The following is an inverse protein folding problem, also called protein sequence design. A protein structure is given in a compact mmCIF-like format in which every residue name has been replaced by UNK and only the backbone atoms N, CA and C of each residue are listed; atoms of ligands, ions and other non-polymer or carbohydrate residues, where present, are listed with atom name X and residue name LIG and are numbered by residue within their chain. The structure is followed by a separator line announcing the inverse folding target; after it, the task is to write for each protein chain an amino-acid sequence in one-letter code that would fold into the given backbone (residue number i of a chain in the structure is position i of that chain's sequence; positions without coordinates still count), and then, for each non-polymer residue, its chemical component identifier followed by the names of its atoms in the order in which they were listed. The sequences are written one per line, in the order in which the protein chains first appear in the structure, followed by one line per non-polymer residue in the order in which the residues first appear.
data_IF_553084512454
#
_entry.id   IF_553084512454
#
_cell.length_a   1.000
_cell.length_b   1.000
_cell.length_c   1.000
_cell.angle_alpha   90.00
_cell.angle_beta   90.00
_cell.angle_gamma   90.00
#
_symmetry.space_group_name_H-M   'P 1'
#
loop_
_entity.id
_entity.type
_entity.pdbx_description
1 polymer ?
#
# COMPACT_ATOMS: atom_id res chain seq x y z
N UNK A 1 26.91 2.57 -19.17
CA UNK A 1 25.34 2.93 -20.28
C UNK A 1 24.65 3.79 -18.83
N UNK A 2 23.86 5.15 -19.12
CA UNK A 2 22.93 5.19 -18.81
C UNK A 2 21.86 4.47 -18.97
N UNK A 3 20.97 4.25 -17.31
CA UNK A 3 19.59 3.69 -17.61
C UNK A 3 19.12 4.66 -17.82
N UNK A 4 17.73 4.43 -19.37
CA UNK A 4 17.12 5.36 -19.21
C UNK A 4 15.80 5.22 -18.84
N UNK A 5 14.89 6.11 -18.42
CA UNK A 5 13.98 5.99 -17.21
C UNK A 5 12.59 5.52 -18.45
N UNK A 6 12.03 4.41 -18.18
CA UNK A 6 11.14 3.95 -19.16
C UNK A 6 9.62 3.34 -17.78
N UNK A 7 8.67 3.14 -18.62
CA UNK A 7 7.45 3.15 -17.79
C UNK A 7 6.61 1.85 -19.12
N UNK A 8 6.35 0.43 -18.57
CA UNK A 8 5.88 -0.30 -18.97
C UNK A 8 4.71 -0.74 -18.41
N UNK A 9 3.32 -1.33 -19.39
CA UNK A 9 2.17 -1.92 -18.96
C UNK A 9 1.96 -2.75 -19.43
N UNK A 10 1.42 -4.42 -18.30
CA UNK A 10 0.94 -5.20 -18.86
C UNK A 10 -0.19 -5.49 -18.33
N UNK A 11 -1.29 -5.95 -19.34
CA UNK A 11 -2.73 -6.41 -18.75
C UNK A 11 -2.75 -7.96 -19.36
N UNK A 12 -3.05 -8.44 -18.46
CA UNK A 12 -3.80 -9.95 -18.27
C UNK A 12 -5.08 -10.45 -18.46
N UNK A 13 -5.85 -10.52 -19.85
CA UNK A 13 -7.21 -9.90 -19.55
C UNK A 13 -8.10 -11.46 -19.11
N UNK A 14 -6.99 -12.57 -19.19
CA UNK A 14 -7.53 -13.82 -18.71
C UNK A 14 -7.73 -13.92 -17.10
N UNK A 15 -7.04 -13.61 -16.45
CA UNK A 15 -6.45 -13.17 -15.14
C UNK A 15 -7.06 -12.19 -14.57
N UNK A 16 -7.50 -11.12 -15.37
CA UNK A 16 -8.19 -9.97 -14.67
C UNK A 16 -6.93 -8.80 -14.19
N UNK A 17 -5.63 -9.12 -14.19
CA UNK A 17 -4.72 -8.73 -13.81
C UNK A 17 -4.03 -7.47 -14.40
N UNK A 18 -3.52 -6.45 -13.90
CA UNK A 18 -3.01 -4.94 -14.46
C UNK A 18 -1.51 -5.21 -13.32
N UNK A 19 -0.68 -4.59 -14.32
CA UNK A 19 0.78 -4.06 -13.74
C UNK A 19 1.43 -3.05 -14.71
N UNK A 20 1.90 -2.44 -13.74
CA UNK A 20 2.38 -0.99 -14.27
C UNK A 20 3.83 -1.05 -13.92
N UNK A 21 4.86 -0.93 -15.00
CA UNK A 21 6.63 -1.45 -14.34
C UNK A 21 7.14 0.07 -14.64
N UNK A 22 7.97 0.65 -14.06
CA UNK A 22 8.39 2.00 -13.85
C UNK A 22 10.35 1.02 -13.63
N UNK A 23 10.88 1.57 -14.12
CA UNK A 23 12.57 2.12 -13.92
C UNK A 23 12.98 3.21 -14.34
N UNK A 24 13.94 3.13 -12.92
CA UNK A 24 14.24 4.49 -12.73
C UNK A 24 15.63 4.70 -12.33
N UNK A 25 16.14 5.66 -13.58
CA UNK A 25 17.77 5.98 -13.20
C UNK A 25 18.18 6.49 -11.68
N UNK A 26 18.84 5.77 -11.09
CA UNK A 26 19.00 6.36 -9.57
C UNK A 26 20.85 7.18 -9.86
N UNK A 27 21.24 7.16 -10.74
CA UNK A 27 22.35 7.30 -10.71
C UNK A 27 23.13 6.82 -10.22
N UNK A 28 23.94 7.25 -9.50
CA UNK A 28 25.81 6.19 -9.22
C UNK A 28 25.16 5.19 -8.07
N UNK A 29 23.80 5.18 -7.90
CA UNK A 29 23.03 3.98 -7.07
C UNK A 29 22.46 3.03 -7.90
N UNK A 30 22.40 2.93 -9.37
CA UNK A 30 22.10 1.87 -10.18
C UNK A 30 20.30 2.18 -10.49
N UNK A 31 20.16 1.33 -11.39
CA UNK A 31 18.56 1.46 -11.66
C UNK A 31 17.62 0.80 -10.25
N UNK A 32 16.48 1.25 -10.53
CA UNK A 32 15.64 0.67 -9.46
C UNK A 32 14.26 0.70 -10.23
N UNK A 33 13.73 -0.25 -10.00
CA UNK A 33 12.22 -1.03 -10.70
C UNK A 33 11.01 -0.80 -9.35
N UNK A 34 10.25 -0.06 -9.46
CA UNK A 34 8.95 -0.12 -9.15
C UNK A 34 7.59 -0.58 -10.13
N UNK A 35 7.28 -2.10 -9.46
CA UNK A 35 6.18 -3.04 -9.96
C UNK A 35 5.28 -2.53 -9.56
N UNK A 36 3.77 -1.97 -9.74
CA UNK A 36 2.47 -1.65 -8.96
C UNK A 36 2.01 -3.41 -10.06
N UNK A 37 0.66 -3.93 -9.09
CA UNK A 37 -0.13 -4.65 -9.44
C UNK A 37 -1.05 -4.94 -9.03
N UNK A 38 -2.30 -4.95 -9.72
CA UNK A 38 -3.79 -4.69 -9.20
C UNK A 38 -4.83 -6.06 -9.75
N UNK A 39 -5.50 -6.51 -8.97
CA UNK A 39 -6.46 -7.47 -9.79
C UNK A 39 -5.82 -9.07 -9.20
N UNK A 40 -4.61 -9.31 -8.39
CA UNK A 40 -4.42 -10.67 -8.30
C UNK A 40 -4.91 -10.96 -6.45
N UNK A 41 -4.08 -9.86 -5.51
CA UNK A 41 -4.70 -10.20 -4.48
C UNK A 41 -5.72 -8.94 -3.98
N UNK A 42 -6.34 -9.60 -3.00
CA UNK A 42 -7.09 -8.74 -1.90
C UNK A 42 -8.26 -8.80 -2.83
N UNK A 43 -8.73 -9.44 -3.48
CA UNK A 43 -9.90 -9.27 -4.54
C UNK A 43 -11.20 -8.59 -3.76
N UNK A 44 -11.24 -8.57 -2.69
CA UNK A 44 -12.41 -8.60 -1.63
C UNK A 44 -12.69 -7.16 -1.12
N UNK A 45 -11.54 -6.93 -0.85
CA UNK A 45 -11.06 -5.25 -0.90
C UNK A 45 -11.47 -4.38 -1.74
N UNK A 46 -12.44 -3.11 -1.87
CA UNK A 46 -12.84 -1.96 -2.97
C UNK A 46 -12.03 -1.53 -3.69
N UNK A 47 -10.67 -1.82 -3.32
CA UNK A 47 -9.05 -1.25 -3.98
C UNK A 47 -8.23 -1.85 -2.96
N UNK A 48 -7.33 -2.66 -4.10
CA UNK A 48 -6.35 -3.54 -3.59
C UNK A 48 -4.96 -3.54 -4.84
N UNK A 49 -3.53 -2.64 -4.17
CA UNK A 49 -2.51 -2.38 -5.09
C UNK A 49 -1.30 -3.01 -4.44
N UNK A 50 -0.29 -4.14 -5.03
CA UNK A 50 1.08 -4.76 -4.77
C UNK A 50 1.38 -3.89 -5.15
N UNK A 51 2.74 -3.39 -4.46
CA UNK A 51 4.09 -2.62 -4.89
C UNK A 51 5.35 -3.33 -5.00
N UNK A 52 6.03 -3.31 -5.50
CA UNK A 52 7.18 -4.01 -5.28
C UNK A 52 8.53 -3.02 -5.92
N UNK A 53 9.56 -3.10 -4.66
CA UNK A 53 10.71 -2.43 -5.13
C UNK A 53 11.69 -3.14 -4.91
N UNK A 54 12.21 -3.32 -6.35
CA UNK A 54 13.22 -4.11 -6.93
C UNK A 54 12.08 -5.54 -6.91
N UNK A 55 12.98 -7.09 -6.80
CA UNK A 55 12.25 -8.17 -6.14
C UNK A 55 12.48 -8.50 -4.98
N UNK A 56 12.87 -7.73 -4.02
CA UNK A 56 13.15 -7.66 -2.80
C UNK A 56 11.97 -7.31 -1.39
N UNK A 57 11.45 -6.39 -2.31
CA UNK A 57 10.50 -5.74 -0.98
C UNK A 57 9.20 -5.72 -1.90
N UNK A 58 7.92 -6.16 -1.11
CA UNK A 58 6.39 -6.39 -1.52
C UNK A 58 6.12 -5.62 -0.11
N UNK A 59 5.08 -5.15 -0.44
CA UNK A 59 3.76 -3.83 -0.08
C UNK A 59 2.13 -3.89 -0.62
N UNK A 60 1.73 -5.12 0.23
CA UNK A 60 0.25 -4.84 0.08
C UNK A 60 -0.80 -4.25 0.34
N UNK A 61 -0.77 -2.73 -0.36
CA UNK A 61 -2.14 -1.82 -0.13
C UNK A 61 -3.78 -1.95 -0.41
N UNK A 62 -4.42 -2.23 0.64
CA UNK A 62 -5.71 -2.60 0.56
C UNK A 62 -6.32 -1.31 1.19
N UNK A 63 -7.68 -1.08 0.58
CA UNK A 63 -8.64 0.44 0.87
C UNK A 63 -10.16 -0.71 0.54
N UNK A 64 -10.50 -0.42 1.77
CA UNK A 64 -12.61 -0.84 2.14
C UNK A 64 -12.88 0.53 1.99
N UNK A 65 -13.84 0.98 1.50
CA UNK A 65 -15.07 1.86 2.02
C UNK A 65 -16.74 1.41 2.79
N UNK A 66 -17.25 2.16 3.90
CA UNK A 66 -18.46 1.36 4.02
C UNK A 66 -19.85 2.45 3.07
N UNK A 67 -20.69 1.37 2.50
CA UNK A 67 -21.88 1.85 1.91
C UNK A 67 -22.42 2.99 2.69
N UNK A 68 -22.61 2.97 3.69
CA UNK A 68 -23.31 4.16 4.39
C UNK A 68 -22.45 5.23 5.05
N UNK A 69 -23.05 6.66 4.83
CA UNK A 69 -22.19 7.80 5.90
C UNK A 69 -22.15 7.12 7.32
N UNK A 70 -21.63 7.54 8.06
CA UNK A 70 -21.62 7.02 9.41
C UNK A 70 -21.70 8.37 10.48
N UNK A 71 -23.35 7.64 11.41
CA UNK A 71 -24.16 9.43 11.46
C UNK A 71 -23.05 9.09 12.70
N UNK A 72 -23.46 10.78 13.32
CA UNK A 72 -23.00 11.26 14.49
C UNK A 72 -21.66 11.58 14.09
N UNK A 73 -20.74 11.87 13.25
CA UNK A 73 -19.08 12.26 13.10
C UNK A 73 -19.42 13.62 12.29
N UNK A 74 -18.45 14.37 12.85
CA UNK A 74 -18.46 15.89 12.35
C UNK A 74 -17.28 16.25 11.07
N UNK A 75 -16.35 14.85 11.32
CA UNK A 75 -14.88 14.71 9.80
C UNK A 75 -15.13 13.60 9.58
N UNK A 76 -14.36 13.54 8.84
CA UNK A 76 -14.02 12.40 7.83
C UNK A 76 -13.23 11.05 8.37
N UNK A 77 -13.92 9.83 8.59
CA UNK A 77 -13.26 9.02 9.24
C UNK A 77 -12.54 7.91 8.52
N UNK A 78 -11.49 8.46 8.26
CA UNK A 78 -10.58 7.81 7.45
C UNK A 78 -9.40 7.34 8.46
N UNK A 79 -9.28 5.80 8.63
CA UNK A 79 -8.38 4.74 9.53
C UNK A 79 -7.08 4.36 8.21
N UNK A 80 -5.72 4.60 9.11
CA UNK A 80 -4.87 4.16 8.25
C UNK A 80 -4.16 3.02 9.21
N UNK A 81 -3.44 1.67 8.81
CA UNK A 81 -3.15 0.78 9.37
C UNK A 81 -1.81 0.17 8.49
N UNK A 82 -1.08 0.13 8.95
CA UNK A 82 0.59 -0.39 8.84
C UNK A 82 1.16 -1.81 8.99
N UNK A 83 0.91 -2.78 8.66
CA UNK A 83 1.47 -3.72 9.57
C UNK A 83 2.94 -4.72 8.73
N UNK A 84 4.22 -4.87 9.39
CA UNK A 84 5.04 -5.39 9.45
C UNK A 84 4.51 -7.34 8.86
N UNK A 85 5.14 -7.85 7.65
CA UNK A 85 4.75 -9.37 7.87
C UNK A 85 6.62 -9.74 7.75
N UNK A 86 6.65 -11.01 8.66
CA UNK A 86 8.03 -11.64 8.11
C UNK A 86 8.21 -12.62 7.87
N UNK A 87 6.61 -13.09 7.79
CA UNK A 87 6.94 -14.58 7.53
C UNK A 87 7.51 -15.30 6.30
N UNK A 88 7.77 -14.78 5.54
CA UNK A 88 8.43 -14.58 4.34
C UNK A 88 10.11 -15.24 4.48
N UNK A 89 10.48 -13.96 5.63
CA UNK A 89 11.81 -14.25 6.36
C UNK A 89 12.05 -15.61 7.50
N UNK A 90 10.51 -16.55 7.59
CA UNK A 90 10.79 -16.97 8.76
C UNK A 90 10.79 -16.51 9.88
N UNK A 91 9.99 -15.37 10.52
CA UNK A 91 10.60 -14.85 11.24
C UNK A 91 8.99 -13.93 11.74
N UNK A 92 8.82 -14.26 12.70
CA UNK A 92 7.44 -13.55 13.81
C UNK A 92 7.71 -11.90 14.28
N UNK A 93 7.30 -10.88 13.61
CA UNK A 93 7.48 -9.42 14.14
C UNK A 93 7.23 -9.62 15.93
N UNK A 94 8.38 -8.79 16.06
CA UNK A 94 7.88 -8.07 17.93
C UNK A 94 9.03 -9.21 18.28
N UNK A 95 8.98 -9.02 19.95
CA UNK A 95 9.98 -9.58 20.53
C UNK A 95 9.41 -10.44 21.28
N UNK A 96 10.31 -11.63 22.30
CA UNK A 96 9.57 -12.64 23.53
C UNK A 96 8.37 -12.66 23.54
N UNK A 97 8.93 -11.23 24.09
CA UNK A 97 7.03 -11.05 24.52
C UNK A 97 6.23 -10.63 24.21
N UNK A 98 6.58 -10.11 22.99
CA UNK A 98 5.26 -9.22 22.35
C UNK A 98 5.33 -9.77 20.99
N UNK A 99 4.70 -10.92 20.95
CA UNK A 99 4.23 -11.20 19.33
C UNK A 99 2.83 -11.02 18.79
N UNK A 100 3.42 -10.50 17.64
CA UNK A 100 2.26 -9.57 17.04
C UNK A 100 0.97 -8.59 17.94
N UNK A 101 2.07 -7.89 18.94
CA UNK A 101 1.16 -6.73 19.42
C UNK A 101 1.43 -5.51 19.41
N UNK A 102 0.68 -4.58 19.65
CA UNK A 102 0.68 -3.45 19.28
C UNK A 102 1.86 -2.95 18.03
N UNK A 103 1.31 -2.01 17.02
CA UNK A 103 1.68 -1.36 15.76
C UNK A 103 3.68 -1.01 16.57
N UNK A 104 4.17 -0.67 15.80
CA UNK A 104 5.65 0.08 16.15
C UNK A 104 5.43 1.30 16.07
N UNK A 105 6.10 2.10 16.67
CA UNK A 105 6.28 3.43 16.34
C UNK A 105 6.29 3.90 15.09
N UNK A 106 7.40 3.36 14.72
CA UNK A 106 7.71 3.17 13.05
C UNK A 106 6.66 3.23 12.11
N UNK A 107 6.03 2.27 12.62
CA UNK A 107 4.08 1.89 11.82
C UNK A 107 3.31 2.96 12.16
N UNK A 108 3.20 3.34 13.59
CA UNK A 108 2.26 4.67 13.83
C UNK A 108 2.53 5.52 12.93
N UNK A 109 4.21 6.31 13.20
CA UNK A 109 4.46 7.38 11.91
C UNK A 109 4.54 6.84 10.15
N UNK A 110 4.45 5.78 9.80
CA UNK A 110 4.20 5.35 8.76
C UNK A 110 2.44 5.56 8.11
N UNK A 111 1.42 5.25 8.79
CA UNK A 111 0.15 5.80 9.13
C UNK A 111 0.14 6.99 9.12
N UNK A 112 0.56 7.58 10.06
CA UNK A 112 0.22 9.27 9.47
C UNK A 112 0.96 9.95 8.42
N UNK A 113 2.39 9.96 8.27
CA UNK A 113 2.59 9.87 6.53
C UNK A 113 1.62 9.53 5.22
N UNK A 114 0.65 8.60 5.64
CA UNK A 114 0.52 7.79 4.03
C UNK A 114 -1.05 8.98 4.92
N UNK A 115 -1.80 8.91 6.10
CA UNK A 115 -2.83 9.88 6.39
C UNK A 115 -2.86 11.24 6.02
N UNK A 116 -1.74 12.03 6.12
CA UNK A 116 -1.79 13.49 6.16
C UNK A 116 -1.65 13.92 4.56
N UNK A 117 -1.25 13.38 3.53
CA UNK A 117 -1.17 13.62 2.16
C UNK A 117 -2.84 12.76 1.48
N UNK A 118 -3.06 11.99 1.76
CA UNK A 118 -4.41 11.34 1.50
C UNK A 118 -5.98 11.80 1.88
N UNK A 119 -6.12 12.45 3.17
CA UNK A 119 -6.88 13.06 4.06
C UNK A 119 -7.54 13.98 3.03
N UNK A 120 -6.29 15.15 2.98
CA UNK A 120 -6.91 16.37 1.54
C UNK A 120 -7.92 15.72 0.29
N UNK A 121 -7.12 14.62 -0.27
CA UNK A 121 -7.80 14.45 -1.67
C UNK A 121 -9.36 13.76 -1.60
N UNK A 122 -10.19 13.46 -0.55
CA UNK A 122 -11.31 13.44 -0.10
C UNK A 122 -12.01 14.49 -0.43
N UNK A 123 -13.28 14.49 -0.68
CA UNK A 123 -14.53 15.17 -1.42
C UNK A 123 -14.51 15.52 0.41
N UNK A 124 -15.36 16.98 0.23
CA UNK A 124 -14.97 17.55 1.66
C UNK A 124 -17.05 16.90 1.89
N UNK A 125 -16.95 16.79 2.83
CA UNK A 125 -18.11 16.06 3.43
C UNK A 125 -18.83 14.54 3.14
N UNK A 126 -17.66 14.15 3.08
CA UNK A 126 -17.50 12.59 2.95
C UNK A 126 -17.56 11.85 4.41
N UNK A 127 -18.50 10.88 4.96
CA UNK A 127 -18.94 10.46 6.08
C UNK A 127 -19.02 9.16 5.93
N UNK A 128 -18.28 8.28 4.61
CA UNK A 128 -18.34 6.88 4.59
C UNK A 128 -16.68 6.58 5.70
N UNK A 129 -17.31 5.46 6.05
CA UNK A 129 -15.56 5.04 6.91
C UNK A 129 -14.63 4.67 5.89
N UNK A 130 -13.35 4.69 5.61
CA UNK A 130 -12.78 4.34 4.50
C UNK A 130 -11.70 4.19 5.76
N UNK A 131 -10.68 2.62 5.19
CA UNK A 131 -9.56 1.86 6.03
C UNK A 131 -8.93 1.69 5.34
#
# INVERSE_FOLDING_TARGET
MSVQNSVEFNIDEDFGITEAIATLDNGDFGARTLRFETGQLARQADGSVTTYLDDDTMLLATTTASNQPREGFDFFPLTVDVEERMYAAGKIPGSFFRREGRPSSEAILACRLIDRPLRPTFVKGLRNEVQ
#
